data_IF_487138829940
#
_entry.id   IF_487138829940
#
_cell.length_a   1.000
_cell.length_b   1.000
_cell.length_c   1.000
_cell.angle_alpha   90.00
_cell.angle_beta   90.00
_cell.angle_gamma   90.00
#
_symmetry.space_group_name_H-M   'P 1'
#
loop_
_entity.id
_entity.type
_entity.pdbx_description
1 polymer ?
2 non-polymer ?
3 water ?
#
# COMPACT_ATOMS: atom_id res chain seq x y z
N UNK A 1 3.55 -1.44 15.59
CA UNK A 1 4.42 -0.57 14.65
C UNK A 1 3.59 -0.03 13.52
N UNK A 2 3.07 1.18 13.65
CA UNK A 2 2.21 1.72 12.62
C UNK A 2 1.11 0.74 12.23
N UNK A 3 0.83 0.79 10.96
CA UNK A 3 -0.30 0.12 10.43
C UNK A 3 0.07 -0.75 9.22
N UNK A 4 -0.67 -1.83 9.06
CA UNK A 4 -0.43 -2.75 7.96
C UNK A 4 -1.70 -3.02 7.25
N UNK A 5 -1.54 -3.50 5.98
CA UNK A 5 -2.65 -3.74 5.08
C UNK A 5 -2.31 -4.94 4.20
N UNK A 6 -3.26 -5.78 3.94
CA UNK A 6 -3.10 -6.92 3.06
C UNK A 6 -3.61 -6.64 1.66
N UNK A 7 -2.77 -6.83 0.67
CA UNK A 7 -3.15 -6.63 -0.71
C UNK A 7 -4.35 -7.49 -1.09
N UNK A 8 -5.38 -6.84 -1.55
CA UNK A 8 -6.62 -7.50 -2.06
C UNK A 8 -6.65 -7.54 -3.60
N UNK A 9 -7.52 -8.38 -4.15
CA UNK A 9 -7.59 -8.47 -5.59
C UNK A 9 -7.81 -7.10 -6.26
N UNK A 10 -7.05 -6.81 -7.25
CA UNK A 10 -7.15 -5.55 -8.01
C UNK A 10 -6.40 -4.41 -7.40
N UNK A 11 -5.88 -4.52 -6.17
CA UNK A 11 -5.20 -3.38 -5.56
C UNK A 11 -3.99 -2.95 -6.32
N UNK A 12 -3.74 -1.64 -6.24
CA UNK A 12 -2.56 -0.99 -6.76
C UNK A 12 -2.07 -0.02 -5.68
N UNK A 13 -0.82 0.40 -5.75
CA UNK A 13 -0.39 1.47 -4.83
C UNK A 13 -1.25 2.74 -5.01
N UNK A 14 -1.65 3.05 -6.23
CA UNK A 14 -2.49 4.24 -6.41
C UNK A 14 -3.78 4.07 -5.61
N UNK A 15 -4.47 2.96 -5.75
CA UNK A 15 -5.74 2.79 -5.09
C UNK A 15 -5.58 2.77 -3.56
N UNK A 16 -4.53 2.15 -3.09
CA UNK A 16 -4.25 2.08 -1.68
C UNK A 16 -3.90 3.49 -1.14
N UNK A 17 -3.09 4.20 -1.84
CA UNK A 17 -2.75 5.59 -1.49
C UNK A 17 -4.04 6.40 -1.34
N UNK A 18 -4.90 6.31 -2.35
CA UNK A 18 -6.10 7.09 -2.30
C UNK A 18 -6.96 6.72 -1.09
N UNK A 19 -7.13 5.47 -0.77
CA UNK A 19 -7.91 5.11 0.41
C UNK A 19 -7.32 5.60 1.69
N UNK A 20 -5.99 5.57 1.76
CA UNK A 20 -5.25 5.93 3.02
C UNK A 20 -4.97 7.43 3.13
N UNK A 21 -5.41 8.22 2.13
CA UNK A 21 -5.20 9.68 2.19
C UNK A 21 -3.81 10.11 1.97
N UNK A 22 -3.09 9.40 1.05
CA UNK A 22 -1.70 9.73 0.75
C UNK A 22 -1.42 9.56 -0.70
N UNK A 23 -0.14 9.50 -1.09
CA UNK A 23 0.28 9.41 -2.46
C UNK A 23 1.08 8.09 -2.69
N UNK A 24 1.22 7.76 -3.96
CA UNK A 24 2.01 6.57 -4.32
C UNK A 24 3.42 6.71 -3.82
N UNK A 25 4.00 7.89 -3.87
CA UNK A 25 5.38 8.00 -3.42
C UNK A 25 5.53 7.72 -1.93
N UNK A 26 4.51 8.06 -1.15
CA UNK A 26 4.55 7.71 0.26
C UNK A 26 4.36 6.22 0.46
N UNK A 27 3.43 5.59 -0.25
CA UNK A 27 3.30 4.15 -0.13
C UNK A 27 4.61 3.46 -0.51
N UNK A 28 5.26 3.92 -1.57
CA UNK A 28 6.52 3.35 -1.92
C UNK A 28 7.56 3.54 -0.83
N UNK A 29 7.61 4.72 -0.23
CA UNK A 29 8.60 4.98 0.82
C UNK A 29 8.39 4.14 2.04
N UNK A 30 7.14 3.80 2.35
CA UNK A 30 6.85 2.91 3.46
C UNK A 30 7.14 1.47 3.11
N UNK A 31 7.34 1.14 1.86
CA UNK A 31 7.54 -0.21 1.40
C UNK A 31 8.65 -0.21 0.35
N UNK A 32 9.87 0.23 0.75
CA UNK A 32 10.89 0.57 -0.22
C UNK A 32 11.39 -0.60 -0.97
N UNK A 33 11.23 -1.82 -0.42
CA UNK A 33 11.65 -3.02 -1.09
C UNK A 33 10.63 -3.73 -1.89
N UNK A 34 9.40 -3.10 -2.02
CA UNK A 34 8.30 -3.69 -2.76
C UNK A 34 8.21 -3.07 -4.15
N UNK A 35 8.18 -3.91 -5.17
CA UNK A 35 7.97 -3.49 -6.55
C UNK A 35 6.45 -3.33 -6.76
N UNK A 36 6.00 -2.08 -7.12
CA UNK A 36 4.59 -1.86 -7.25
C UNK A 36 3.91 -2.56 -8.40
N UNK A 37 4.71 -3.11 -9.34
CA UNK A 37 4.21 -3.85 -10.45
C UNK A 37 4.26 -5.35 -10.18
N UNK A 38 4.62 -5.77 -8.95
CA UNK A 38 4.73 -7.21 -8.60
C UNK A 38 4.00 -7.51 -7.35
N UNK A 39 2.91 -6.85 -7.05
CA UNK A 39 2.11 -7.18 -5.88
C UNK A 39 1.42 -8.51 -6.05
N UNK A 40 1.20 -9.15 -4.91
CA UNK A 40 0.46 -10.42 -4.84
C UNK A 40 -0.66 -10.27 -3.84
N UNK A 41 -1.84 -10.77 -4.19
CA UNK A 41 -2.91 -10.83 -3.23
C UNK A 41 -2.45 -11.59 -2.00
N UNK A 42 -2.66 -11.03 -0.82
CA UNK A 42 -2.20 -11.64 0.40
C UNK A 42 -0.90 -11.08 0.93
N UNK A 43 -0.16 -10.35 0.11
CA UNK A 43 1.05 -9.68 0.61
C UNK A 43 0.70 -8.59 1.63
N UNK A 44 1.50 -8.48 2.67
CA UNK A 44 1.27 -7.47 3.71
C UNK A 44 2.24 -6.32 3.49
N UNK A 45 1.69 -5.12 3.47
CA UNK A 45 2.45 -3.87 3.31
C UNK A 45 2.16 -2.95 4.48
N UNK A 46 3.05 -1.97 4.59
CA UNK A 46 2.93 -0.87 5.54
C UNK A 46 2.13 0.26 4.92
N UNK A 47 1.22 0.84 5.70
CA UNK A 47 0.42 1.96 5.26
C UNK A 47 0.35 3.02 6.33
N UNK A 48 -0.02 4.26 6.00
CA UNK A 48 -0.33 5.25 7.04
C UNK A 48 -1.51 4.81 7.87
N UNK A 49 -1.56 5.29 9.07
CA UNK A 49 -2.67 5.00 9.97
C UNK A 49 -3.79 6.00 9.78
X LIG B 1 -2.85 -8.99 -7.93
X LIG B 1 -4.26 -8.65 -7.82
X LIG B 1 -2.15 -8.07 -7.01
X LIG B 1 -3.20 -7.15 -6.73
#
# INVERSE_FOLDING_TARGET
MGCTYTIQPGDTFWAIAQRRGTTVDVIQSLNPGVNPARLQVGQVINVPC
EDO C1 O1 C2 O2
#
